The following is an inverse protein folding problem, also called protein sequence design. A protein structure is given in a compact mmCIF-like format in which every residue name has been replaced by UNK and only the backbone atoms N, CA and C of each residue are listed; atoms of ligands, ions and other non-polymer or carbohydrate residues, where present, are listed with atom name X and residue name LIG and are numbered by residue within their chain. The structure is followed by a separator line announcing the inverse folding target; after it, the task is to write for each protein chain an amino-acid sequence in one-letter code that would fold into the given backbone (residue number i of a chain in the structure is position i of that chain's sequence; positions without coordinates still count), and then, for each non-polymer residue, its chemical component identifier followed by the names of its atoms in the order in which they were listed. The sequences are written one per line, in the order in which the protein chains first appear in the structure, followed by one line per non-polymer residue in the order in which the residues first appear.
data_IF_104665231213
#
_entry.id   IF_104665231213
#
_cell.length_a   1.000
_cell.length_b   1.000
_cell.length_c   1.000
_cell.angle_alpha   90.00
_cell.angle_beta   90.00
_cell.angle_gamma   90.00
#
_symmetry.space_group_name_H-M   'P 1'
#
loop_
_entity.id
_entity.type
_entity.pdbx_description
1 polymer ?
#
# COMPACT_ATOMS: atom_id res chain seq x y z
N UNK A 1 35.34 -38.78 12.92
CA UNK A 1 35.79 -38.70 11.76
C UNK A 1 34.90 -37.59 11.33
N UNK A 2 35.70 -36.37 10.89
CA UNK A 2 37.38 -36.09 10.39
C UNK A 2 36.54 -36.46 8.30
N UNK A 3 36.46 -35.29 8.10
CA UNK A 3 37.41 -34.07 7.55
C UNK A 3 36.33 -33.03 6.70
N UNK A 4 36.90 -31.73 6.74
CA UNK A 4 37.81 -30.95 5.85
C UNK A 4 36.68 -30.06 4.49
N UNK A 5 36.16 -28.76 4.70
CA UNK A 5 36.72 -27.62 4.68
C UNK A 5 37.92 -27.25 4.13
N UNK A 6 37.83 -26.77 3.13
CA UNK A 6 38.78 -25.82 2.22
C UNK A 6 38.17 -25.37 0.97
N UNK A 7 37.64 -24.28 0.74
CA UNK A 7 38.58 -22.94 0.25
C UNK A 7 38.80 -22.75 -1.35
N UNK A 8 38.16 -22.18 -2.00
CA UNK A 8 38.77 -20.92 -3.10
C UNK A 8 37.71 -19.99 -3.75
N UNK A 9 37.70 -19.12 -3.41
CA UNK A 9 36.43 -17.92 -4.52
C UNK A 9 37.99 -17.43 -5.70
N UNK A 10 37.05 -16.91 -6.59
CA UNK A 10 37.90 -15.69 -7.63
C UNK A 10 37.99 -16.49 -9.25
N UNK A 11 38.00 -16.14 -10.19
CA UNK A 11 37.38 -15.53 -10.80
C UNK A 11 37.01 -15.01 -11.94
N UNK A 12 36.41 -13.93 -13.12
CA UNK A 12 36.40 -13.89 -14.56
C UNK A 12 35.75 -14.69 -15.87
N UNK A 13 34.43 -14.37 -15.99
CA UNK A 13 34.67 -13.73 -17.53
C UNK A 13 35.46 -14.14 -18.40
N UNK A 14 34.61 -14.74 -19.46
CA UNK A 14 35.33 -15.24 -20.65
C UNK A 14 33.63 -15.48 -21.87
N UNK A 15 32.51 -14.59 -22.53
CA UNK A 15 33.19 -13.58 -23.63
C UNK A 15 32.79 -14.60 -24.72
N UNK A 16 32.44 -14.55 -25.44
CA UNK A 16 31.44 -15.25 -26.93
C UNK A 16 32.12 -15.80 -27.59
N UNK A 17 31.89 -17.06 -28.34
CA UNK A 17 32.28 -17.88 -29.35
C UNK A 17 31.38 -17.41 -30.60
N UNK A 18 32.19 -16.49 -31.21
CA UNK A 18 31.85 -16.90 -32.88
C UNK A 18 32.66 -16.47 -33.66
N UNK A 19 33.31 -17.47 -34.67
CA UNK A 19 34.43 -17.02 -35.67
C UNK A 19 33.52 -16.61 -36.68
N UNK A 20 34.13 -15.63 -37.44
CA UNK A 20 33.70 -15.34 -38.58
C UNK A 20 34.85 -15.66 -39.39
N UNK A 21 34.60 -16.90 -40.63
CA UNK A 21 35.67 -16.55 -41.85
C UNK A 21 36.42 -16.11 -42.51
N UNK A 22 37.66 -15.88 -42.46
CA UNK A 22 38.48 -15.58 -43.86
C UNK A 22 37.78 -15.75 -45.35
N UNK A 23 37.92 -14.72 -46.14
CA UNK A 23 37.88 -15.00 -47.28
C UNK A 23 39.19 -15.18 -48.13
N UNK A 24 39.43 -16.20 -48.94
CA UNK A 24 40.50 -16.84 -49.57
C UNK A 24 40.94 -15.54 -50.71
N UNK A 25 41.84 -15.09 -51.57
CA UNK A 25 41.81 -14.90 -52.66
C UNK A 25 41.62 -15.99 -54.12
N UNK A 26 41.77 -15.03 -55.38
CA UNK A 26 41.98 -15.21 -56.59
C UNK A 26 40.74 -15.71 -57.42
N UNK A 27 40.67 -14.91 -58.22
CA UNK A 27 40.68 -14.67 -59.73
C UNK A 27 39.82 -13.62 -60.44
N UNK A 28 40.25 -13.14 -61.84
CA UNK A 28 41.07 -12.05 -62.32
C UNK A 28 40.31 -10.84 -62.79
N UNK A 29 41.69 -9.90 -63.29
CA UNK A 29 41.42 -8.99 -63.62
C UNK A 29 40.53 -8.75 -65.32
N UNK A 30 39.53 -7.60 -65.28
CA UNK A 30 38.95 -7.24 -66.31
C UNK A 30 39.38 -5.76 -67.29
N UNK A 31 40.71 -5.94 -68.03
CA UNK A 31 41.04 -4.38 -68.52
C UNK A 31 39.84 -4.43 -69.38
N UNK A 32 39.30 -3.62 -69.25
CA UNK A 32 38.87 -2.25 -70.25
C UNK A 32 39.07 -1.23 -70.82
N UNK A 33 39.02 -0.35 -72.44
CA UNK A 33 39.96 0.42 -72.42
C UNK A 33 39.58 1.53 -72.12
N UNK A 34 40.70 2.57 -72.37
CA UNK A 34 41.04 4.42 -71.74
C UNK A 34 40.18 5.08 -72.36
N UNK A 35 39.15 5.70 -72.12
CA UNK A 35 38.89 6.85 -72.84
C UNK A 35 38.86 7.93 -72.06
N UNK A 36 40.01 9.49 -72.78
CA UNK A 36 40.19 9.93 -72.03
C UNK A 36 39.18 11.32 -72.68
N UNK A 37 38.50 11.95 -71.34
CA UNK A 37 37.67 13.38 -71.44
C UNK A 37 38.48 14.10 -70.67
N UNK A 38 38.93 15.14 -71.07
CA UNK A 38 39.21 16.30 -70.43
C UNK A 38 38.82 17.34 -69.94
N UNK A 39 38.81 17.42 -68.31
CA UNK A 39 38.54 18.54 -67.12
C UNK A 39 37.71 19.73 -68.01
N UNK A 40 36.49 20.09 -67.23
CA UNK A 40 36.06 21.31 -66.94
C UNK A 40 36.39 21.78 -65.76
N UNK A 41 36.90 22.71 -65.05
CA UNK A 41 36.72 23.10 -63.58
C UNK A 41 35.43 24.35 -63.44
N UNK A 42 34.93 23.87 -62.53
CA UNK A 42 33.79 24.88 -62.07
C UNK A 42 34.26 25.80 -60.61
N UNK A 43 34.37 26.69 -60.32
CA UNK A 43 34.77 27.53 -59.14
C UNK A 43 33.90 27.02 -57.81
N UNK A 44 33.99 26.48 -57.02
CA UNK A 44 33.36 26.66 -55.88
C UNK A 44 32.19 27.71 -55.23
N UNK A 45 31.33 27.30 -54.90
CA UNK A 45 30.19 28.45 -54.24
C UNK A 45 30.39 28.60 -52.96
N UNK A 46 30.17 30.01 -52.49
CA UNK A 46 30.38 29.81 -50.65
C UNK A 46 29.86 29.51 -50.05
N UNK A 47 29.93 28.95 -48.78
CA UNK A 47 29.61 27.99 -47.87
C UNK A 47 28.73 28.95 -47.14
N UNK A 48 27.20 28.44 -46.55
CA UNK A 48 26.53 29.12 -45.88
C UNK A 48 26.52 29.00 -44.52
N UNK A 49 26.62 30.00 -43.80
CA UNK A 49 27.26 29.89 -42.17
C UNK A 49 25.40 29.04 -41.47
N UNK A 50 25.95 28.43 -41.07
CA UNK A 50 24.75 27.62 -39.92
C UNK A 50 24.20 27.99 -38.40
N UNK A 51 22.65 28.71 -38.59
CA UNK A 51 22.59 29.26 -37.62
C UNK A 51 22.30 28.24 -36.70
N UNK A 52 22.63 27.96 -35.18
CA UNK A 52 22.86 26.99 -33.99
C UNK A 52 21.20 27.26 -33.57
N UNK A 53 20.92 25.72 -33.82
CA UNK A 53 19.38 25.15 -33.32
C UNK A 53 19.21 25.17 -31.68
N UNK A 54 17.96 25.92 -31.24
CA UNK A 54 17.97 26.05 -29.76
C UNK A 54 18.00 24.55 -29.20
N UNK A 55 18.63 24.34 -27.90
CA UNK A 55 18.98 23.09 -27.21
C UNK A 55 17.95 23.17 -26.40
N UNK A 56 17.18 21.82 -26.52
CA UNK A 56 15.58 21.29 -25.93
C UNK A 56 16.39 21.50 -24.55
N UNK A 57 15.50 21.80 -23.52
CA UNK A 57 15.44 22.01 -22.07
C UNK A 57 15.44 20.48 -21.78
N UNK A 58 15.61 19.92 -21.19
CA UNK A 58 15.48 18.77 -20.63
C UNK A 58 14.15 18.54 -20.17
N UNK A 59 13.13 17.75 -20.04
CA UNK A 59 11.65 18.16 -19.40
C UNK A 59 12.10 16.82 -18.07
N UNK A 60 11.60 17.40 -16.61
CA UNK A 60 12.30 16.74 -15.75
C UNK A 60 11.50 15.72 -15.34
N UNK A 61 11.35 14.44 -15.39
CA UNK A 61 11.36 13.23 -15.38
C UNK A 61 10.35 13.57 -14.10
N UNK A 62 9.21 12.95 -14.10
CA UNK A 62 8.41 13.03 -12.74
C UNK A 62 8.64 11.64 -12.00
N UNK A 63 9.19 12.48 -10.17
CA UNK A 63 9.87 11.34 -9.74
C UNK A 63 8.28 10.52 -9.10
N UNK A 64 8.07 9.02 -9.20
CA UNK A 64 7.00 8.28 -9.37
C UNK A 64 7.11 8.44 -7.51
N UNK A 65 5.59 8.20 -7.74
CA UNK A 65 4.70 7.80 -6.43
C UNK A 65 3.85 7.11 -6.50
N UNK A 66 4.25 6.22 -5.49
CA UNK A 66 3.23 4.77 -5.27
C UNK A 66 1.93 4.97 -4.32
N UNK A 67 0.69 4.83 -4.31
CA UNK A 67 -0.10 5.06 -3.45
C UNK A 67 -1.08 3.26 -3.47
N UNK A 68 -1.38 3.39 -2.16
CA UNK A 68 -1.48 2.38 -1.29
C UNK A 68 -2.84 2.59 -0.79
N UNK A 69 -4.40 2.18 -1.14
CA UNK A 69 -5.47 2.32 -0.01
C UNK A 69 -5.97 1.29 0.03
N UNK A 70 -6.69 1.27 1.47
CA UNK A 70 -7.39 0.15 1.81
C UNK A 70 -8.20 0.22 3.24
N UNK A 71 -8.82 -0.89 4.02
CA UNK A 71 -9.44 -0.71 4.89
C UNK A 71 -9.03 -1.87 6.33
N UNK A 72 -8.40 -0.86 7.38
CA UNK A 72 -8.62 -1.59 8.74
C UNK A 72 -9.94 -1.60 9.24
N UNK A 73 -10.14 -2.53 9.81
CA UNK A 73 -11.72 -2.75 10.84
C UNK A 73 -11.63 -3.68 11.67
N UNK A 74 -12.44 -2.78 12.78
CA UNK A 74 -12.09 -3.91 14.28
C UNK A 74 -13.70 -4.00 14.46
N UNK A 75 -13.24 -5.22 14.65
CA UNK A 75 -14.98 -5.80 15.33
C UNK A 75 -15.01 -6.65 17.01
N UNK A 76 -15.80 -6.65 17.17
CA UNK A 76 -16.53 -7.57 18.27
C UNK A 76 -16.63 -9.19 18.15
N UNK A 77 -16.16 -9.94 17.64
CA UNK A 77 -15.86 -11.16 17.17
C UNK A 77 -15.35 -11.60 17.78
N UNK A 78 -16.11 -13.36 18.54
CA UNK A 78 -15.22 -14.40 19.32
C UNK A 78 -15.87 -15.59 18.53
N UNK A 79 -14.97 -16.69 18.64
CA UNK A 79 -15.45 -17.95 17.95
C UNK A 79 -16.15 -18.89 18.99
N UNK A 80 -15.90 -18.68 20.42
CA UNK A 80 -16.08 -19.18 21.31
C UNK A 80 -17.41 -19.00 21.89
N UNK A 81 -17.85 -17.69 21.48
CA UNK A 81 -19.22 -17.30 22.12
C UNK A 81 -19.85 -17.21 21.01
N UNK A 82 -20.59 -17.66 19.80
CA UNK A 82 -21.69 -18.20 19.25
C UNK A 82 -22.32 -17.19 19.28
N UNK A 83 -23.35 -16.63 20.48
CA UNK A 83 -24.45 -15.62 20.75
C UNK A 83 -23.79 -14.22 20.18
N UNK A 84 -22.55 -13.89 20.48
CA UNK A 84 -22.07 -12.32 19.90
C UNK A 84 -22.06 -13.22 18.29
N UNK A 85 -22.11 -13.89 17.63
CA UNK A 85 -22.25 -14.15 16.16
C UNK A 85 -23.64 -14.46 15.71
N UNK A 86 -24.88 -14.34 16.81
CA UNK A 86 -26.38 -14.48 16.55
C UNK A 86 -26.88 -13.06 15.68
N UNK A 87 -26.18 -12.12 15.44
CA UNK A 87 -26.61 -10.96 14.84
C UNK A 87 -25.59 -10.43 13.60
N UNK A 88 -24.51 -11.46 13.32
CA UNK A 88 -23.62 -10.97 12.72
C UNK A 88 -22.18 -10.39 13.40
N UNK A 89 -20.76 -10.71 12.82
CA UNK A 89 -20.22 -9.82 13.60
C UNK A 89 -20.41 -8.26 13.52
N UNK A 90 -20.27 -7.35 14.45
CA UNK A 90 -20.36 -6.48 14.60
C UNK A 90 -19.11 -5.59 14.44
N UNK A 91 -18.60 -5.37 13.43
CA UNK A 91 -17.35 -4.05 12.96
C UNK A 91 -17.49 -2.83 13.83
N UNK A 92 -17.24 -2.69 14.59
CA UNK A 92 -17.43 -1.23 15.37
C UNK A 92 -16.31 0.13 14.67
N UNK A 93 -15.06 -0.43 14.59
CA UNK A 93 -13.98 0.42 13.88
C UNK A 93 -14.24 0.55 12.04
N UNK A 94 -13.88 1.80 11.66
CA UNK A 94 -13.40 1.30 10.28
C UNK A 94 -12.63 2.54 9.95
N UNK A 95 -11.27 2.08 9.41
CA UNK A 95 -10.62 2.96 9.07
C UNK A 95 -9.90 2.60 7.86
N UNK A 96 -10.24 3.86 6.92
CA UNK A 96 -9.15 3.56 5.45
C UNK A 96 -8.24 4.52 5.60
N UNK A 97 -7.01 3.24 5.18
CA UNK A 97 -5.81 3.98 4.82
C UNK A 97 -5.21 4.60 3.40
N UNK A 98 -4.64 4.97 3.71
CA UNK A 98 -3.83 5.36 2.36
C UNK A 98 -2.62 5.82 2.33
N UNK A 99 -1.67 5.31 1.81
CA UNK A 99 -0.04 4.97 2.20
C UNK A 99 0.52 5.31 0.72
N UNK A 100 1.05 6.62 0.75
CA UNK A 100 1.62 7.60 -0.22
C UNK A 100 3.33 7.38 -0.01
N UNK A 101 3.64 6.18 -0.65
CA UNK A 101 5.61 6.24 -0.96
C UNK A 101 5.81 6.47 -1.89
N UNK A 102 7.42 7.16 -1.70
CA UNK A 102 8.36 7.92 -2.60
C UNK A 102 9.55 7.67 -2.10
N UNK A 103 9.97 6.48 -3.14
CA UNK A 103 11.02 5.39 -3.05
C UNK A 103 12.67 6.05 -3.10
N UNK A 104 12.23 7.07 -3.69
CA UNK A 104 13.43 8.32 -3.38
C UNK A 104 13.64 9.16 -2.76
N UNK A 105 12.28 9.22 -1.76
CA UNK A 105 12.20 10.18 -0.70
C UNK A 105 11.56 9.94 0.74
N UNK A 106 11.82 8.85 1.07
CA UNK A 106 11.62 8.03 2.12
C UNK A 106 10.99 9.08 2.75
N UNK A 107 11.56 9.87 3.66
CA UNK A 107 11.46 10.96 4.32
C UNK A 107 10.21 11.76 4.06
N UNK A 108 9.36 11.25 3.04
CA UNK A 108 8.20 12.38 1.81
C UNK A 108 7.04 10.94 2.04
N UNK A 109 7.30 10.10 2.84
CA UNK A 109 6.40 9.01 2.91
C UNK A 109 4.79 9.65 3.77
N UNK A 110 4.05 9.39 3.22
CA UNK A 110 2.38 9.99 4.46
C UNK A 110 1.39 8.68 4.42
N UNK A 111 1.16 8.51 5.71
CA UNK A 111 0.50 7.66 5.90
C UNK A 111 -1.05 8.58 6.36
N UNK A 112 -1.85 8.24 5.91
CA UNK A 112 -3.51 8.81 5.97
C UNK A 112 -4.32 8.27 6.79
N UNK A 113 -4.84 8.49 7.88
CA UNK A 113 -6.30 7.27 8.40
C UNK A 113 -7.41 8.31 8.35
N UNK A 114 -8.56 7.62 7.79
CA UNK A 114 -10.12 8.37 7.99
C UNK A 114 -10.51 7.31 8.39
N UNK A 115 -11.21 7.55 9.72
CA UNK A 115 -12.45 7.16 10.35
C UNK A 115 -13.36 6.91 9.78
N UNK A 116 -14.01 5.91 9.64
CA UNK A 116 -15.67 6.26 8.90
C UNK A 116 -16.68 6.07 10.31
N UNK A 117 -17.60 6.71 10.90
CA UNK A 117 -18.56 6.37 12.11
C UNK A 117 -19.25 4.81 11.44
N UNK A 118 -19.46 4.21 12.51
CA UNK A 118 -20.29 2.86 12.25
C UNK A 118 -21.38 3.38 11.66
N UNK A 119 -22.25 4.46 11.99
CA UNK A 119 -23.91 4.00 11.54
C UNK A 119 -23.60 5.21 10.95
N UNK A 120 -22.14 5.30 9.72
CA UNK A 120 -22.94 6.06 8.61
C UNK A 120 -23.11 5.75 7.45
N UNK A 121 -24.21 6.40 7.01
CA UNK A 121 -25.45 5.97 6.10
C UNK A 121 -24.74 6.22 4.53
N UNK A 122 -24.54 4.57 3.71
CA UNK A 122 -23.76 5.23 2.87
C UNK A 122 -24.44 4.01 1.71
N UNK A 123 -23.99 3.88 0.49
CA UNK A 123 -24.84 2.96 -0.65
C UNK A 123 -23.65 1.85 0.05
N UNK A 124 -24.04 0.60 -0.06
CA UNK A 124 -23.75 -0.75 -0.39
C UNK A 124 -24.13 -1.59 -1.44
N UNK A 125 -22.97 -1.67 -2.89
CA UNK A 125 -23.89 -2.01 -3.88
C UNK A 125 -24.22 -3.74 -3.17
N UNK A 126 -23.09 -4.49 -2.32
CA UNK A 126 -24.07 -6.00 -2.23
C UNK A 126 -24.84 -6.30 -1.42
N UNK A 127 -25.51 -4.88 -0.53
CA UNK A 127 -26.50 -5.32 0.70
C UNK A 127 -27.92 -6.55 -0.32
N UNK A 128 -28.27 -6.93 0.15
CA UNK A 128 -29.35 -7.80 0.47
C UNK A 128 -30.69 -7.51 0.58
N UNK A 129 -30.89 -6.37 1.09
CA UNK A 129 -32.14 -5.87 1.18
C UNK A 129 -33.04 -4.88 0.76
N UNK A 130 -34.19 -4.99 0.89
CA UNK A 130 -35.49 -4.61 0.59
C UNK A 130 -34.87 -3.72 -0.80
N UNK A 131 -35.76 -3.79 -2.37
CA UNK A 131 -35.34 -3.09 -3.01
C UNK A 131 -35.82 -1.32 -2.96
N UNK A 132 -36.54 -1.02 -2.28
CA UNK A 132 -36.92 0.54 -1.34
C UNK A 132 -36.07 1.00 -1.01
N UNK A 133 -34.71 0.53 -0.16
CA UNK A 133 -33.67 1.28 0.36
C UNK A 133 -32.68 1.24 -0.51
N UNK A 134 -32.56 0.66 -1.91
CA UNK A 134 -31.75 1.03 -3.13
C UNK A 134 -30.39 0.35 -2.66
N UNK A 135 -30.09 -0.50 -2.13
CA UNK A 135 -28.94 -1.39 -1.38
C UNK A 135 -28.33 0.26 -0.63
N UNK A 136 -28.84 1.21 0.08
CA UNK A 136 -28.17 1.95 1.05
C UNK A 136 -27.98 0.96 2.37
N UNK A 137 -27.39 1.08 3.49
CA UNK A 137 -27.49 0.67 4.83
C UNK A 137 -26.28 1.59 5.48
N UNK A 138 -26.12 1.16 6.35
CA UNK A 138 -24.51 1.68 7.43
C UNK A 138 -23.69 0.77 7.16
N UNK A 139 -22.35 1.96 7.03
CA UNK A 139 -20.70 1.15 6.60
C UNK A 139 -20.69 -0.52 7.16
N UNK A 140 -21.17 -0.26 8.55
CA UNK A 140 -20.77 -2.05 8.96
C UNK A 140 -21.95 -3.08 8.66
N UNK A 141 -23.01 -2.60 8.12
CA UNK A 141 -23.66 -3.65 7.00
C UNK A 141 -22.64 -4.70 6.02
N UNK A 142 -22.22 -3.66 5.58
CA UNK A 142 -20.96 -4.13 4.43
C UNK A 142 -19.88 -5.38 4.38
N UNK A 143 -19.57 -5.24 6.00
CA UNK A 143 -19.15 -6.38 6.48
C UNK A 143 -19.99 -7.75 6.93
N UNK A 144 -21.35 -7.29 7.35
CA UNK A 144 -21.90 -8.33 7.46
C UNK A 144 -22.28 -9.27 6.36
N UNK A 145 -22.93 -8.14 5.15
CA UNK A 145 -23.41 -9.24 4.11
C UNK A 145 -22.23 -9.67 3.05
N UNK A 146 -21.02 -9.27 2.52
CA UNK A 146 -19.95 -9.71 2.40
C UNK A 146 -18.49 -9.58 2.35
N UNK A 147 -18.03 -9.10 3.73
CA UNK A 147 -16.67 -9.11 4.14
C UNK A 147 -15.98 -8.32 3.54
N UNK A 148 -14.89 -8.56 2.90
CA UNK A 148 -13.91 -8.10 2.48
C UNK A 148 -14.16 -7.57 1.14
N UNK A 149 -15.00 -8.22 -0.17
CA UNK A 149 -15.44 -7.81 -1.59
C UNK A 149 -16.48 -6.64 -1.12
N UNK A 150 -17.59 -6.60 -0.35
CA UNK A 150 -18.41 -5.90 0.22
C UNK A 150 -17.86 -4.41 0.44
N UNK A 151 -17.13 -4.80 1.64
CA UNK A 151 -16.54 -3.14 2.00
C UNK A 151 -15.52 -2.77 1.26
N UNK A 152 -14.91 -3.23 0.07
CA UNK A 152 -14.18 -2.69 -0.83
C UNK A 152 -15.18 -2.31 -1.88
N UNK A 153 -16.25 -2.77 -2.28
CA UNK A 153 -17.44 -2.45 -3.25
C UNK A 153 -18.47 -1.00 -2.77
N UNK A 154 -18.41 -0.88 -1.11
CA UNK A 154 -19.02 -0.18 -0.41
C UNK A 154 -17.84 1.22 -0.48
N UNK A 155 -16.80 1.13 -0.10
CA UNK A 155 -15.61 2.41 -0.46
C UNK A 155 -15.80 2.96 -1.88
N UNK A 156 -15.43 1.78 -2.80
CA UNK A 156 -14.82 2.52 -4.24
C UNK A 156 -16.50 3.30 -4.45
N UNK A 157 -17.64 3.01 -4.25
CA UNK A 157 -19.31 3.32 -4.57
C UNK A 157 -19.40 4.90 -4.13
N UNK A 158 -18.62 5.24 -2.79
CA UNK A 158 -18.91 6.32 -1.93
C UNK A 158 -17.47 7.41 -1.65
N UNK A 159 -16.57 6.92 -1.67
CA UNK A 159 -15.74 7.65 -1.52
C UNK A 159 -14.70 8.21 -2.74
N UNK A 160 -14.90 7.37 -3.97
CA UNK A 160 -14.04 8.50 -5.35
C UNK A 160 -12.57 7.68 -4.79
N UNK A 161 -12.48 6.25 -4.47
CA UNK A 161 -11.15 5.44 -4.14
C UNK A 161 -11.06 4.90 -4.49
N UNK A 162 -10.09 3.85 -5.06
CA UNK A 162 -9.93 2.64 -4.92
C UNK A 162 -9.14 1.94 -4.40
N UNK A 163 -9.87 0.66 -3.51
CA UNK A 163 -8.60 -0.28 -3.41
C UNK A 163 -8.18 -1.13 -3.76
N UNK A 164 -6.73 -1.34 -3.83
CA UNK A 164 -5.82 -1.37 -4.50
C UNK A 164 -4.66 -2.23 -3.04
N UNK A 165 -4.81 -2.08 -2.01
CA UNK A 165 -3.56 -2.50 -1.28
C UNK A 165 -4.47 -3.52 -0.11
N UNK A 166 -3.81 -4.34 1.01
CA UNK A 166 -4.61 -5.34 1.69
C UNK A 166 -5.79 -4.55 2.34
N UNK A 167 -6.29 -5.36 2.82
CA UNK A 167 -7.63 -5.17 3.86
C UNK A 167 -7.26 -5.85 4.99
N UNK A 168 -7.63 -5.52 6.31
CA UNK A 168 -7.23 -6.21 7.67
C UNK A 168 -8.62 -6.27 8.51
N UNK A 169 -9.30 -7.39 9.29
CA UNK A 169 -9.99 -7.35 10.39
C UNK A 169 -9.54 -7.83 11.39
N UNK A 170 -9.41 -7.08 12.29
CA UNK A 170 -9.03 -8.16 13.47
C UNK A 170 -10.13 -8.06 14.64
N UNK A 171 -9.99 -8.81 15.46
CA UNK A 171 -11.14 -8.02 16.84
C UNK A 171 -10.38 -8.09 17.81
N UNK A 172 -11.00 -7.99 19.31
CA UNK A 172 -10.25 -7.61 20.67
C UNK A 172 -8.93 -8.17 21.01
N UNK A 173 -8.90 -9.85 20.49
CA UNK A 173 -7.90 -10.16 20.89
C UNK A 173 -6.47 -10.26 20.39
N UNK A 174 -6.75 -9.43 18.74
CA UNK A 174 -5.82 -9.34 17.97
C UNK A 174 -5.09 -7.86 17.76
N UNK A 175 -6.20 -7.45 18.51
CA UNK A 175 -5.61 -5.83 19.35
C UNK A 175 -4.69 -5.52 20.19
N UNK A 176 -5.35 -6.73 21.22
CA UNK A 176 -4.17 -6.36 22.61
C UNK A 176 -2.85 -7.61 22.48
N UNK A 177 -3.20 -8.27 21.56
CA UNK A 177 -1.90 -9.06 21.03
C UNK A 177 -0.98 -8.40 20.49
N UNK A 178 -1.45 -7.27 19.64
CA UNK A 178 -0.11 -6.33 18.55
C UNK A 178 0.12 -5.13 19.71
N UNK A 179 -1.06 -4.86 20.68
CA UNK A 179 -0.15 -4.35 22.20
C UNK A 179 0.72 -4.68 22.97
N UNK A 180 0.68 -5.55 23.08
CA UNK A 180 0.80 -6.65 24.02
C UNK A 180 2.65 -6.71 23.26
N UNK A 181 2.88 -7.01 22.52
CA UNK A 181 3.54 -7.20 21.11
C UNK A 181 4.74 -6.16 20.90
N UNK A 182 4.11 -5.03 20.69
CA UNK A 182 4.37 -3.43 20.89
C UNK A 182 5.02 -2.80 21.94
N UNK A 183 4.44 -3.16 23.12
CA UNK A 183 4.78 -2.34 24.23
C UNK A 183 3.30 -1.80 25.06
N UNK A 184 3.32 -0.87 25.89
CA UNK A 184 2.29 -0.58 26.48
C UNK A 184 2.03 1.03 25.68
N UNK A 185 0.78 1.66 25.44
CA UNK A 185 0.81 2.92 24.93
C UNK A 185 0.82 3.72 25.66
N UNK A 186 1.64 5.17 25.88
CA UNK A 186 1.26 6.41 26.36
C UNK A 186 0.01 6.98 25.75
N UNK A 187 -0.57 7.45 26.65
CA UNK A 187 -2.27 8.00 26.34
C UNK A 187 -1.83 9.79 27.30
N UNK A 188 -2.43 10.74 26.80
CA UNK A 188 -3.04 11.76 27.47
C UNK A 188 -4.05 12.11 27.28
N UNK A 189 -5.39 12.07 28.01
CA UNK A 189 -6.61 12.17 27.78
C UNK A 189 -6.94 13.49 27.71
N UNK A 190 -7.37 14.36 26.68
CA UNK A 190 -8.25 15.92 26.96
C UNK A 190 -9.39 16.15 27.29
N UNK A 191 -9.83 15.12 28.06
CA UNK A 191 -10.86 15.07 28.87
C UNK A 191 -11.43 14.62 29.81
N UNK A 192 -11.46 14.49 31.30
CA UNK A 192 -12.43 13.50 32.52
C UNK A 192 -13.23 13.36 31.77
N UNK A 193 -13.22 11.63 31.97
CA UNK A 193 -14.54 10.59 32.03
C UNK A 193 -14.64 9.48 32.67
N UNK A 194 -15.25 8.82 32.91
CA UNK A 194 -15.42 7.82 33.39
C UNK A 194 -16.49 6.30 32.64
N UNK A 195 -15.68 4.99 32.11
CA UNK A 195 -16.62 4.21 31.79
C UNK A 195 -15.92 3.18 32.24
N UNK A 196 -17.30 2.04 32.08
CA UNK A 196 -16.66 0.73 32.54
C UNK A 196 -15.36 -0.07 31.70
N UNK A 197 -14.42 -0.41 32.44
CA UNK A 197 -13.28 -1.30 31.90
C UNK A 197 -13.72 -2.88 31.90
N UNK A 198 -14.10 -3.45 31.44
CA UNK A 198 -14.54 -5.19 31.16
C UNK A 198 -12.86 -5.68 31.23
N UNK A 199 -12.82 -7.16 31.89
CA UNK A 199 -11.70 -7.75 31.29
C UNK A 199 -12.03 -8.36 30.06
N UNK A 200 -11.24 -8.72 29.34
CA UNK A 200 -11.31 -9.28 27.62
C UNK A 200 -12.14 -10.06 27.64
N UNK A 201 -12.57 -11.07 28.57
CA UNK A 201 -13.43 -12.11 28.44
C UNK A 201 -15.36 -11.67 29.01
N UNK A 202 -15.33 -10.24 29.35
CA UNK A 202 -16.32 -9.82 30.55
C UNK A 202 -16.66 -8.19 29.66
N UNK A 203 -17.37 -8.51 28.54
CA UNK A 203 -18.12 -7.33 28.27
C UNK A 203 -19.40 -7.86 28.52
N UNK A 204 -19.74 -9.25 29.23
CA UNK A 204 -20.87 -9.02 30.07
C UNK A 204 -21.72 -8.55 31.26
N UNK A 205 -20.62 -7.75 31.76
CA UNK A 205 -20.91 -6.84 32.93
C UNK A 205 -20.45 -7.31 33.77
N UNK A 206 -19.87 -8.19 34.18
CA UNK A 206 -19.85 -9.10 35.32
C UNK A 206 -18.64 -9.23 36.28
N UNK A 207 -17.57 -8.73 35.24
CA UNK A 207 -16.06 -9.03 35.20
C UNK A 207 -15.26 -7.53 34.59
N UNK A 208 -15.57 -6.32 35.87
CA UNK A 208 -14.86 -5.54 35.42
C UNK A 208 -15.09 -4.23 36.42
N UNK A 209 -14.36 -2.76 36.33
CA UNK A 209 -14.57 -2.08 37.15
C UNK A 209 -15.27 -0.56 36.59
N UNK A 210 -15.24 0.43 37.01
CA UNK A 210 -15.23 1.76 36.61
C UNK A 210 -13.90 2.19 36.51
N UNK A 211 -13.59 2.76 35.73
CA UNK A 211 -12.37 3.45 35.63
C UNK A 211 -12.60 5.15 35.13
N UNK A 212 -11.74 5.78 36.27
CA UNK A 212 -12.20 7.30 35.73
C UNK A 212 -10.41 7.71 35.19
N UNK A 213 -10.34 8.34 33.80
CA UNK A 213 -9.32 8.74 32.91
C UNK A 213 -9.08 10.34 33.13
N UNK A 214 -8.14 10.80 34.20
CA UNK A 214 -8.23 12.04 34.22
C UNK A 214 -7.50 13.32 32.84
N UNK A 215 -8.16 14.35 32.76
CA UNK A 215 -7.36 15.11 31.38
C UNK A 215 -5.95 15.74 32.02
N UNK A 216 -5.19 15.52 30.71
CA UNK A 216 -3.73 15.95 31.00
C UNK A 216 -3.02 15.06 32.02
N UNK A 217 -3.79 13.92 32.50
CA UNK A 217 -2.46 12.62 32.96
C UNK A 217 -2.40 12.06 32.21
N UNK A 218 -1.03 11.37 31.98
CA UNK A 218 -0.41 10.61 31.43
C UNK A 218 -0.39 9.12 31.93
N UNK A 219 -0.72 8.35 31.07
CA UNK A 219 -0.79 6.79 30.97
C UNK A 219 -0.20 5.87 30.21
N UNK A 220 0.41 4.94 30.89
CA UNK A 220 1.12 4.30 30.27
C UNK A 220 0.18 2.71 30.11
N UNK A 221 -0.59 2.17 28.70
CA UNK A 221 -1.76 1.80 28.65
C UNK A 221 -1.36 0.38 28.48
N UNK A 222 -1.36 -0.55 29.26
CA UNK A 222 -1.52 -2.20 28.58
C UNK A 222 -2.49 -2.64 27.76
N UNK A 223 -2.40 -3.30 27.12
CA UNK A 223 -3.18 -4.15 26.38
C UNK A 223 -4.81 -4.11 26.78
N UNK A 224 -5.12 -4.61 27.96
CA UNK A 224 -6.64 -4.27 28.58
C UNK A 224 -6.87 -2.81 28.92
N UNK A 225 -6.21 -1.74 29.23
CA UNK A 225 -5.97 -0.83 29.56
C UNK A 225 -6.49 -0.17 27.85
N UNK A 226 -5.72 -0.10 27.11
CA UNK A 226 -5.91 0.47 25.85
C UNK A 226 -6.73 0.00 25.38
N UNK A 227 -7.57 -1.32 25.12
CA UNK A 227 -8.79 -1.41 24.74
C UNK A 227 -10.35 -0.98 25.73
N UNK A 228 -9.55 -0.74 26.59
CA UNK A 228 -11.06 -0.26 27.74
C UNK A 228 -10.88 1.48 27.21
N UNK A 229 -9.57 2.08 26.74
CA UNK A 229 -9.57 3.58 26.39
C UNK A 229 -10.38 3.55 25.04
N UNK A 230 -10.16 3.23 24.08
CA UNK A 230 -10.56 2.96 22.75
C UNK A 230 -11.94 2.79 22.76
N UNK A 231 -12.78 2.30 23.29
CA UNK A 231 -14.21 2.09 23.09
C UNK A 231 -14.58 2.94 24.79
N UNK A 232 -13.94 3.77 25.51
CA UNK A 232 -14.84 4.77 26.43
C UNK A 232 -15.33 5.76 25.44
N UNK A 233 -16.87 6.23 26.53
CA UNK A 233 -17.94 6.80 25.55
C UNK A 233 -17.92 7.97 26.73
#
# INVERSE_FOLDING_TARGET
MSKSIFLAVAVILLVACSSVPFPDPEEPAFIGPLQTAIASETLPAPTATVTPSATVTPTETPIPVFEYTGVIMGGDFDVNRPERNRFGVRSDVFLIYTFKHWPTFPDRNQLTLISLPRDLWVKVPCSPLDPELEGNDRVNAAWAYGQFDCVKDMVEANFDLTINAPMAFTDFDGFMWVVARLGAVTITPNQTYTDWCGNYHGTDGNSGSFVTWYEGQTYSMGPNEALCYTRGR
#
